data_IF_941088957091
#
_entry.id   IF_941088957091
#
_cell.length_a   1.000
_cell.length_b   1.000
_cell.length_c   1.000
_cell.angle_alpha   90.00
_cell.angle_beta   90.00
_cell.angle_gamma   90.00
#
_symmetry.space_group_name_H-M   'P 1'
#
loop_
_entity.id
_entity.type
_entity.pdbx_description
1 polymer ?
#
# COMPACT_ATOMS: atom_id res chain seq x y z
N UNK A 1 41.26 4.87 -19.06
CA UNK A 1 40.75 4.05 -20.49
C UNK A 1 39.17 3.65 -19.58
N UNK A 2 38.89 5.40 -20.08
CA UNK A 2 37.50 5.43 -20.35
C UNK A 2 36.96 5.38 -21.61
N UNK A 3 37.46 5.43 -22.85
CA UNK A 3 37.40 6.15 -24.17
C UNK A 3 37.18 5.63 -25.37
N UNK A 4 37.07 4.18 -25.52
CA UNK A 4 37.47 3.76 -26.48
C UNK A 4 35.68 2.82 -26.92
N UNK A 5 34.81 2.78 -25.89
CA UNK A 5 33.79 1.95 -26.63
C UNK A 5 32.96 2.14 -27.27
N UNK A 6 32.79 3.51 -27.84
CA UNK A 6 31.88 4.19 -28.61
C UNK A 6 32.22 3.80 -30.05
N UNK A 7 32.71 3.01 -30.80
CA UNK A 7 33.14 2.61 -31.82
C UNK A 7 33.25 0.84 -32.33
N UNK A 8 31.75 0.94 -32.16
CA UNK A 8 31.02 -0.39 -32.76
C UNK A 8 30.18 -0.42 -33.10
N UNK A 9 28.98 0.50 -33.99
CA UNK A 9 28.47 1.04 -34.67
C UNK A 9 27.67 -0.31 -35.39
N UNK A 10 27.46 -1.33 -35.09
CA UNK A 10 26.79 -2.35 -35.79
C UNK A 10 25.63 -2.75 -34.81
N UNK A 11 24.40 -2.18 -34.85
CA UNK A 11 22.78 -2.29 -34.55
C UNK A 11 22.87 -3.29 -33.39
N UNK A 12 23.67 -2.72 -32.49
CA UNK A 12 23.40 -3.27 -31.06
C UNK A 12 21.57 -2.97 -30.78
N UNK A 13 20.87 -4.14 -30.22
CA UNK A 13 19.86 -3.78 -30.46
C UNK A 13 19.25 -3.06 -28.92
N UNK A 14 18.19 -2.37 -29.11
CA UNK A 14 17.99 -1.39 -28.29
C UNK A 14 17.46 -1.89 -26.77
N UNK A 15 18.37 -2.07 -25.79
CA UNK A 15 17.75 -2.47 -24.29
C UNK A 15 17.35 -1.99 -23.07
N UNK A 16 15.78 -2.66 -23.17
CA UNK A 16 14.41 -1.78 -22.28
C UNK A 16 15.61 -1.11 -20.45
N UNK A 17 16.69 -2.76 -20.33
CA UNK A 17 17.22 -1.66 -19.12
C UNK A 17 18.55 -2.32 -19.21
N UNK A 18 19.64 -1.35 -18.79
CA UNK A 18 20.84 -2.11 -18.77
C UNK A 18 20.98 -2.94 -17.54
N UNK A 19 21.05 -4.36 -17.99
CA UNK A 19 21.17 -5.17 -16.55
C UNK A 19 22.60 -5.78 -17.29
N UNK A 20 23.55 -6.95 -16.65
CA UNK A 20 25.11 -7.60 -16.99
C UNK A 20 23.54 -9.11 -16.86
N UNK A 21 24.37 -9.92 -17.93
CA UNK A 21 23.87 -11.36 -18.18
C UNK A 21 24.59 -12.07 -18.85
N UNK A 22 25.46 -13.23 -18.52
CA UNK A 22 26.44 -14.09 -18.71
C UNK A 22 26.42 -14.39 -20.39
N UNK A 23 25.43 -14.38 -21.20
CA UNK A 23 25.47 -14.46 -22.55
C UNK A 23 25.16 -13.58 -23.17
N UNK A 24 26.01 -13.95 -24.61
CA UNK A 24 25.90 -12.80 -25.74
C UNK A 24 24.65 -12.23 -26.42
N UNK A 25 24.68 -10.87 -26.54
CA UNK A 25 23.22 -10.36 -26.61
C UNK A 25 23.34 -10.06 -28.02
N UNK A 26 24.11 -10.01 -28.58
CA UNK A 26 23.84 -10.01 -30.55
C UNK A 26 23.34 -11.29 -30.88
N UNK A 27 23.31 -11.98 -30.16
CA UNK A 27 22.08 -13.63 -30.05
C UNK A 27 20.61 -13.06 -29.98
N UNK A 28 20.00 -13.05 -31.63
CA UNK A 28 18.36 -13.01 -31.41
C UNK A 28 17.73 -13.39 -30.44
N UNK A 29 17.89 -14.58 -30.29
CA UNK A 29 17.32 -15.89 -29.47
C UNK A 29 17.85 -15.44 -27.87
N UNK A 30 18.86 -14.91 -27.79
CA UNK A 30 19.30 -14.89 -26.26
C UNK A 30 18.96 -13.44 -25.87
N UNK A 31 18.71 -12.59 -27.01
CA UNK A 31 17.72 -10.89 -26.92
C UNK A 31 16.27 -10.68 -26.08
N UNK A 32 15.59 -12.10 -27.42
CA UNK A 32 14.39 -12.12 -26.70
C UNK A 32 13.83 -13.04 -25.49
N UNK A 33 14.64 -13.92 -24.88
CA UNK A 33 14.47 -14.62 -24.32
C UNK A 33 14.95 -13.48 -22.60
N UNK A 34 15.57 -12.77 -22.58
CA UNK A 34 16.14 -11.56 -21.59
C UNK A 34 15.01 -10.64 -21.73
N UNK A 35 14.72 -9.81 -22.66
CA UNK A 35 13.09 -9.13 -23.18
C UNK A 35 12.24 -9.56 -22.23
N UNK A 36 11.89 -10.92 -22.96
CA UNK A 36 10.64 -11.71 -22.20
C UNK A 36 11.11 -12.17 -20.53
N UNK A 37 11.86 -12.47 -20.40
CA UNK A 37 12.53 -12.07 -19.03
C UNK A 37 12.47 -11.13 -18.10
N UNK A 38 12.59 -10.02 -18.26
CA UNK A 38 12.56 -9.08 -17.65
C UNK A 38 11.46 -7.99 -18.13
N UNK A 39 10.86 -8.84 -19.13
CA UNK A 39 9.00 -7.90 -18.98
C UNK A 39 8.17 -8.60 -18.13
N UNK A 40 8.40 -10.07 -17.59
CA UNK A 40 7.67 -10.90 -16.74
C UNK A 40 7.94 -10.54 -14.90
N UNK A 41 8.90 -10.56 -14.83
CA UNK A 41 10.07 -9.81 -13.31
C UNK A 41 9.40 -8.34 -13.30
N UNK A 42 8.84 -7.46 -14.06
CA UNK A 42 8.89 -6.57 -13.42
C UNK A 42 7.24 -6.27 -13.37
N UNK A 43 6.60 -7.09 -14.26
CA UNK A 43 5.26 -6.96 -14.43
C UNK A 43 4.82 -7.61 -13.30
N UNK A 44 5.10 -8.90 -12.68
CA UNK A 44 4.96 -9.83 -11.10
C UNK A 44 5.54 -8.65 -9.87
N UNK A 45 6.19 -7.74 -9.95
CA UNK A 45 7.32 -7.18 -8.75
C UNK A 45 6.68 -5.84 -9.09
N UNK A 46 5.54 -5.24 -10.38
CA UNK A 46 4.96 -4.37 -10.05
C UNK A 46 3.30 -4.59 -9.67
N UNK A 47 2.52 -5.88 -9.73
CA UNK A 47 1.52 -6.01 -9.03
C UNK A 47 1.86 -6.61 -7.80
N UNK A 48 3.37 -7.00 -7.56
CA UNK A 48 3.14 -7.57 -5.77
C UNK A 48 3.64 -5.96 -5.30
N UNK A 49 3.87 -5.21 -5.63
CA UNK A 49 4.56 -3.60 -5.10
C UNK A 49 3.16 -3.08 -4.85
N UNK A 50 2.18 -2.66 -6.04
CA UNK A 50 0.63 -2.35 -6.01
C UNK A 50 -0.49 -2.95 -5.32
N UNK A 51 -0.28 -4.32 -4.82
CA UNK A 51 -1.01 -4.89 -3.44
C UNK A 51 -0.86 -4.81 -2.56
N UNK A 52 0.70 -4.50 -1.84
CA UNK A 52 1.36 -3.34 -0.67
C UNK A 52 0.52 -2.14 -0.39
N UNK A 53 0.49 -1.49 -1.18
CA UNK A 53 0.42 -0.17 -1.56
C UNK A 53 -1.55 -0.27 -1.17
N UNK A 54 -2.06 -1.45 -1.93
CA UNK A 54 -3.63 -1.06 -1.87
C UNK A 54 -3.70 -1.45 -0.42
N UNK A 55 -3.17 -2.34 -0.30
CA UNK A 55 -3.40 -2.83 0.86
C UNK A 55 -3.36 -1.94 2.37
N UNK A 56 -2.23 -1.71 2.49
CA UNK A 56 -1.53 -0.08 3.30
C UNK A 56 -2.94 0.82 2.97
N UNK A 57 -3.45 1.35 1.70
CA UNK A 57 -4.59 2.52 1.90
C UNK A 57 -5.96 1.41 2.21
N UNK A 58 -5.91 0.14 2.35
CA UNK A 58 -7.77 -0.08 2.73
C UNK A 58 -7.52 -0.42 4.35
N UNK A 59 -6.46 -0.07 5.05
CA UNK A 59 -5.90 -0.54 6.06
C UNK A 59 -5.85 0.71 6.78
N UNK A 60 -5.63 2.30 6.35
CA UNK A 60 -5.74 3.42 6.35
C UNK A 60 -6.65 3.81 6.76
N UNK A 61 -7.85 3.54 5.59
CA UNK A 61 -9.11 3.88 5.70
C UNK A 61 -9.66 3.55 6.52
N UNK A 62 -9.67 2.31 6.70
CA UNK A 62 -10.85 1.58 7.66
C UNK A 62 -10.26 1.74 9.12
N UNK A 63 -9.42 2.15 9.40
CA UNK A 63 -8.47 3.24 10.87
C UNK A 63 -9.10 4.34 10.81
N UNK A 64 -9.55 5.45 9.72
CA UNK A 64 -9.40 6.63 9.48
C UNK A 64 -10.93 6.45 9.54
N UNK A 65 -11.57 5.30 9.52
CA UNK A 65 -13.56 5.46 9.93
C UNK A 65 -13.71 5.29 10.94
N UNK A 66 -13.30 3.86 11.78
CA UNK A 66 -12.86 4.05 13.24
C UNK A 66 -12.74 5.13 13.60
N UNK A 67 -11.70 6.10 13.63
CA UNK A 67 -11.30 7.10 14.37
C UNK A 67 -12.58 8.47 14.26
N UNK A 68 -13.04 8.06 13.01
CA UNK A 68 -13.89 9.13 13.06
C UNK A 68 -15.18 8.77 13.67
N UNK A 69 -16.03 7.09 13.46
CA UNK A 69 -17.18 7.19 14.50
C UNK A 69 -16.53 7.15 15.84
N UNK A 70 -14.73 7.08 16.45
CA UNK A 70 -15.22 7.31 17.74
C UNK A 70 -15.44 8.64 17.96
N UNK A 71 -14.89 8.95 17.40
CA UNK A 71 -14.86 11.11 17.55
C UNK A 71 -16.31 11.35 17.78
N UNK A 72 -17.22 10.93 17.11
CA UNK A 72 -18.73 11.04 17.17
C UNK A 72 -19.08 10.75 18.46
N UNK A 73 -18.64 9.12 19.03
CA UNK A 73 -19.28 8.76 19.96
C UNK A 73 -18.29 9.12 20.90
N UNK A 74 -17.28 10.35 21.15
CA UNK A 74 -16.72 11.12 22.33
C UNK A 74 -17.55 12.26 22.49
N UNK A 75 -17.84 12.87 21.33
CA UNK A 75 -18.73 14.25 20.84
C UNK A 75 -19.93 13.55 22.01
N UNK A 76 -20.78 12.52 21.34
CA UNK A 76 -22.13 12.22 22.03
C UNK A 76 -22.32 11.68 23.84
N UNK A 77 -21.04 11.49 24.00
CA UNK A 77 -20.88 10.96 25.45
C UNK A 77 -20.23 12.03 26.37
N UNK A 78 -19.94 13.26 25.73
CA UNK A 78 -18.89 13.80 26.75
C UNK A 78 -19.24 15.55 25.97
N UNK A 79 -20.24 15.52 25.09
CA UNK A 79 -20.43 16.66 24.58
C UNK A 79 -18.98 17.11 23.62
N UNK A 80 -19.50 18.76 23.39
CA UNK A 80 -18.55 19.32 22.35
C UNK A 80 -17.69 20.30 23.55
N UNK A 81 -16.38 21.01 22.78
CA UNK A 81 -15.95 22.17 24.00
C UNK A 81 -16.98 23.05 24.23
N UNK A 82 -17.83 23.33 23.42
CA UNK A 82 -18.65 24.49 23.43
C UNK A 82 -19.82 24.50 24.59
N UNK A 83 -20.28 22.79 24.71
CA UNK A 83 -21.60 22.46 25.33
C UNK A 83 -21.17 20.97 26.03
N UNK A 84 -20.11 20.80 27.08
CA UNK A 84 -20.13 19.80 27.75
C UNK A 84 -20.81 19.17 28.28
N UNK A 85 -20.65 17.83 28.75
CA UNK A 85 -21.85 17.03 28.96
C UNK A 85 -21.67 16.92 30.45
N UNK A 86 -22.67 17.10 31.17
CA UNK A 86 -22.95 16.78 32.68
C UNK A 86 -22.45 15.16 32.99
N UNK A 87 -21.59 15.39 34.14
CA UNK A 87 -21.20 13.70 34.56
C UNK A 87 -22.01 12.77 34.48
N UNK A 88 -23.53 13.56 35.53
CA UNK A 88 -24.28 12.44 35.64
C UNK A 88 -24.55 12.07 33.98
N UNK A 89 -25.07 12.56 32.85
CA UNK A 89 -25.57 12.02 31.40
C UNK A 89 -24.47 11.52 31.09
N UNK A 90 -23.15 11.91 31.40
CA UNK A 90 -22.22 11.01 30.61
C UNK A 90 -21.93 9.40 31.01
N UNK A 91 -22.03 9.67 32.61
CA UNK A 91 -22.35 8.30 32.75
C UNK A 91 -23.16 6.87 32.97
N UNK A 92 -24.28 8.32 32.65
CA UNK A 92 -25.58 7.18 31.89
C UNK A 92 -25.50 6.95 30.68
N UNK A 93 -25.04 7.04 29.33
CA UNK A 93 -24.51 7.19 28.44
C UNK A 93 -23.69 6.13 28.11
N UNK A 94 -22.27 6.17 29.24
CA UNK A 94 -21.20 5.01 29.52
C UNK A 94 -21.82 4.03 29.87
N UNK A 95 -22.93 4.02 30.54
CA UNK A 95 -23.80 2.35 31.29
C UNK A 95 -24.14 1.79 29.79
N UNK A 96 -24.76 2.60 28.63
CA UNK A 96 -25.59 2.37 27.99
C UNK A 96 -24.68 1.72 27.01
N UNK A 97 -23.37 1.95 26.46
CA UNK A 97 -21.92 1.99 25.64
C UNK A 97 -21.65 0.28 26.20
N UNK A 98 -21.68 0.45 27.63
CA UNK A 98 -21.24 -0.66 28.23
C UNK A 98 -22.06 -1.91 28.03
N UNK A 99 -23.26 -1.89 28.40
CA UNK A 99 -24.69 -2.89 28.26
C UNK A 99 -24.46 -3.22 26.76
N UNK A 100 -24.48 -2.49 25.90
CA UNK A 100 -23.88 -2.71 24.44
C UNK A 100 -22.82 -3.80 23.68
N UNK A 101 -21.82 -3.30 24.28
CA UNK A 101 -21.05 -4.19 24.40
C UNK A 101 -20.66 -5.18 24.82
N UNK A 102 -21.58 -5.31 26.16
CA UNK A 102 -21.42 -6.83 27.01
C UNK A 102 -22.63 -7.76 26.37
N UNK A 103 -23.47 -6.92 25.65
CA UNK A 103 -24.45 -7.89 24.47
C UNK A 103 -23.94 -8.59 22.95
N UNK A 104 -23.14 -7.36 22.76
CA UNK A 104 -21.81 -8.06 21.83
C UNK A 104 -21.10 -8.55 22.04
N UNK A 105 -20.33 -9.06 22.81
CA UNK A 105 -19.93 -10.22 23.63
C UNK A 105 -20.26 -11.31 23.72
N UNK A 106 -21.36 -11.76 24.41
CA UNK A 106 -22.52 -12.61 24.45
C UNK A 106 -22.78 -13.86 23.58
N UNK A 107 -23.25 -12.76 22.07
CA UNK A 107 -23.24 -13.83 20.86
C UNK A 107 -21.67 -13.58 20.03
#
# INVERSE_FOLDING_TARGET
AYQEDFIDDKEKYILIAPSWVPFDRNNLIVYVGQFSYQAYTTIHTGIFMATFDTCAVCIMVFFRGEFELLRIDCQNLFGTVDAPASKENARFEMTKCHKRCNDLIKY
#
